data_IF_062276853594
#
_entry.id   IF_062276853594
#
_cell.length_a   1.000
_cell.length_b   1.000
_cell.length_c   1.000
_cell.angle_alpha   90.00
_cell.angle_beta   90.00
_cell.angle_gamma   90.00
#
_symmetry.space_group_name_H-M   'P 1'
#
loop_
_entity.id
_entity.type
_entity.pdbx_description
1 polymer ?
#
# COMPACT_ATOMS: atom_id res chain seq x y z
N UNK A 1 -11.45 -17.92 26.10
CA UNK A 1 -10.61 -17.22 26.12
C UNK A 1 -9.17 -18.28 25.02
N UNK A 2 -8.39 -18.08 23.65
CA UNK A 2 -7.32 -19.03 23.91
C UNK A 2 -6.47 -19.36 24.87
N UNK A 3 -5.96 -20.73 24.36
CA UNK A 3 -4.98 -20.80 25.53
C UNK A 3 -3.75 -20.56 24.94
N UNK A 4 -2.20 -20.54 25.79
CA UNK A 4 -1.35 -20.17 25.60
C UNK A 4 -0.85 -21.30 24.07
N UNK A 5 -1.20 -22.84 23.99
CA UNK A 5 -0.35 -23.16 23.12
C UNK A 5 -1.48 -22.90 21.34
N UNK A 6 -2.80 -22.73 21.85
CA UNK A 6 -3.24 -21.82 20.43
C UNK A 6 -2.33 -20.59 19.77
N UNK A 7 -2.32 -20.30 20.94
CA UNK A 7 -1.42 -18.30 20.60
C UNK A 7 -0.24 -18.67 20.12
N UNK A 8 0.62 -19.62 20.40
CA UNK A 8 1.95 -19.99 19.63
C UNK A 8 1.99 -20.78 18.50
N UNK A 9 0.50 -21.57 18.07
CA UNK A 9 -0.03 -22.21 17.01
C UNK A 9 0.24 -21.41 16.10
N UNK A 10 -0.69 -20.33 16.37
CA UNK A 10 -0.91 -18.79 16.01
C UNK A 10 0.31 -18.05 15.12
N UNK A 11 1.06 -18.41 16.00
CA UNK A 11 2.28 -17.63 16.32
C UNK A 11 2.38 -16.20 16.92
N UNK A 12 1.20 -15.86 17.69
CA UNK A 12 1.12 -14.90 18.73
C UNK A 12 2.17 -15.22 20.02
N UNK A 13 3.41 -15.24 19.54
CA UNK A 13 4.29 -15.00 21.07
C UNK A 13 4.08 -14.23 22.05
N UNK A 14 3.67 -12.83 22.02
CA UNK A 14 3.56 -11.86 22.88
C UNK A 14 2.24 -12.08 23.88
N UNK A 15 0.99 -12.59 23.10
CA UNK A 15 -0.16 -12.98 23.73
C UNK A 15 0.35 -14.46 24.43
N UNK A 16 1.21 -15.25 23.94
CA UNK A 16 1.15 -16.77 24.37
C UNK A 16 1.98 -16.21 26.04
N UNK A 17 3.00 -15.23 25.90
CA UNK A 17 3.91 -14.86 26.98
C UNK A 17 2.26 -14.58 27.73
N UNK A 18 1.72 -13.25 27.78
CA UNK A 18 0.54 -12.91 28.98
C UNK A 18 -0.12 -13.88 29.57
N UNK A 19 -0.79 -14.84 28.32
CA UNK A 19 -1.22 -15.82 29.24
C UNK A 19 -0.66 -16.58 30.13
N UNK A 20 0.43 -17.01 29.67
CA UNK A 20 1.51 -17.73 30.42
C UNK A 20 1.72 -17.15 31.86
N UNK A 21 1.37 -15.60 31.87
CA UNK A 21 2.63 -15.19 32.89
C UNK A 21 0.88 -15.38 33.61
N UNK A 22 -0.39 -15.00 33.50
CA UNK A 22 -0.64 -14.89 34.70
C UNK A 22 -1.00 -16.59 34.98
N UNK A 23 -0.58 -17.74 34.63
CA UNK A 23 -0.87 -18.78 35.43
C UNK A 23 -0.12 -19.01 36.99
N UNK A 24 -0.79 -19.25 38.08
CA UNK A 24 -0.20 -18.86 39.12
C UNK A 24 0.82 -19.96 39.59
N UNK A 25 1.78 -19.81 40.30
CA UNK A 25 3.45 -20.50 40.57
C UNK A 25 3.00 -21.96 40.90
N UNK A 26 2.30 -21.85 41.67
CA UNK A 26 2.02 -23.63 41.81
C UNK A 26 1.36 -24.40 40.59
N UNK A 27 1.14 -24.12 39.83
CA UNK A 27 0.26 -24.86 38.63
C UNK A 27 1.81 -24.29 37.37
N UNK A 28 3.21 -24.18 37.86
CA UNK A 28 4.18 -23.80 37.04
C UNK A 28 5.00 -25.28 36.62
N UNK A 29 4.71 -26.13 36.03
CA UNK A 29 5.54 -27.53 35.68
C UNK A 29 6.66 -26.68 34.53
N UNK A 30 7.43 -28.06 34.43
CA UNK A 30 8.77 -28.17 33.18
C UNK A 30 7.96 -27.34 31.60
N UNK A 31 6.97 -28.28 31.44
CA UNK A 31 5.90 -27.93 30.18
C UNK A 31 5.54 -26.02 29.92
N UNK A 32 5.19 -25.86 31.16
CA UNK A 32 4.52 -24.01 30.95
C UNK A 32 6.29 -23.16 31.06
N UNK A 33 7.46 -23.82 31.43
CA UNK A 33 8.34 -23.09 31.65
C UNK A 33 9.31 -23.38 30.24
N UNK A 34 9.44 -24.45 29.39
CA UNK A 34 9.26 -24.36 28.41
C UNK A 34 8.48 -23.68 27.25
N UNK A 35 7.16 -23.80 27.24
CA UNK A 35 6.27 -22.86 26.67
C UNK A 35 6.34 -21.07 27.21
N UNK A 36 6.48 -21.15 27.83
CA UNK A 36 7.32 -19.42 28.26
C UNK A 36 8.63 -19.17 27.62
N UNK A 37 9.53 -20.16 27.81
CA UNK A 37 10.92 -19.43 27.15
C UNK A 37 10.93 -19.68 25.49
N UNK A 38 9.70 -20.45 25.12
CA UNK A 38 9.78 -20.69 23.47
C UNK A 38 8.93 -19.21 22.90
N UNK A 39 7.87 -19.15 23.87
CA UNK A 39 7.45 -17.56 23.12
C UNK A 39 7.86 -16.35 23.49
N UNK A 40 8.90 -16.31 25.21
CA UNK A 40 9.80 -15.07 24.79
C UNK A 40 11.11 -15.10 23.55
N UNK A 41 11.39 -16.52 23.64
CA UNK A 41 12.71 -16.66 22.03
C UNK A 41 11.73 -16.17 20.97
N UNK A 42 10.66 -16.27 20.20
CA UNK A 42 10.33 -16.23 19.44
C UNK A 42 9.39 -14.55 19.58
N UNK A 43 9.32 -14.00 20.21
CA UNK A 43 9.23 -12.80 20.70
C UNK A 43 9.90 -11.93 20.28
N UNK A 44 11.04 -12.59 21.06
CA UNK A 44 12.77 -11.80 20.77
C UNK A 44 13.25 -11.30 19.92
N UNK A 45 12.99 -12.42 19.09
CA UNK A 45 13.85 -12.80 17.51
C UNK A 45 12.86 -11.88 16.64
N UNK A 46 11.10 -11.90 16.75
CA UNK A 46 11.00 -11.10 15.74
C UNK A 46 10.73 -9.71 15.66
N UNK A 47 10.18 -9.40 16.83
CA UNK A 47 9.66 -8.44 17.53
C UNK A 47 9.89 -7.72 18.69
N UNK A 48 11.03 -7.79 19.14
CA UNK A 48 12.06 -7.42 20.79
C UNK A 48 13.06 -7.67 20.68
N UNK A 49 13.90 -7.23 19.72
CA UNK A 49 15.37 -7.92 19.61
C UNK A 49 16.44 -7.36 20.37
N UNK A 50 15.86 -7.76 21.88
CA UNK A 50 16.59 -7.64 23.31
C UNK A 50 17.55 -8.16 24.53
N UNK A 51 18.72 -8.38 24.38
CA UNK A 51 19.59 -9.45 24.78
C UNK A 51 18.83 -9.36 26.24
N UNK A 52 17.89 -8.88 26.58
CA UNK A 52 17.90 -9.13 28.19
C UNK A 52 16.52 -10.07 27.42
N UNK A 53 15.60 -9.86 27.12
CA UNK A 53 14.25 -10.68 26.58
C UNK A 53 14.98 -12.04 26.07
N UNK A 54 16.04 -12.46 25.31
CA UNK A 54 16.90 -13.69 25.21
C UNK A 54 17.31 -13.92 26.62
N UNK A 55 17.82 -13.64 27.48
CA UNK A 55 18.28 -14.11 28.56
C UNK A 55 16.96 -14.43 29.37
N UNK A 56 16.06 -13.86 29.37
CA UNK A 56 14.95 -13.78 30.25
C UNK A 56 14.24 -15.17 29.56
N UNK A 57 14.20 -15.80 28.53
CA UNK A 57 13.67 -16.33 27.40
C UNK A 57 14.31 -18.16 27.97
N UNK A 58 16.23 -17.74 28.14
CA UNK A 58 16.58 -18.44 28.20
C UNK A 58 16.73 -19.54 29.59
N UNK A 59 16.92 -18.45 30.39
CA UNK A 59 16.20 -19.24 32.17
C UNK A 59 15.26 -19.73 32.17
N UNK A 60 14.07 -19.69 31.37
CA UNK A 60 12.75 -20.78 31.46
C UNK A 60 13.01 -21.96 30.80
N UNK A 61 14.04 -21.78 29.85
CA UNK A 61 14.16 -23.11 28.86
C UNK A 61 15.19 -24.16 29.80
N UNK A 62 16.21 -23.27 30.19
CA UNK A 62 16.93 -24.32 31.50
C UNK A 62 16.00 -24.74 32.46
N UNK A 63 15.19 -23.92 32.82
CA UNK A 63 14.33 -24.70 34.13
C UNK A 63 13.27 -25.53 33.34
N UNK A 64 13.10 -25.66 32.10
CA UNK A 64 12.64 -26.49 31.46
C UNK A 64 12.96 -28.18 31.33
N UNK A 65 14.58 -28.01 31.28
CA UNK A 65 15.53 -29.18 31.05
C UNK A 65 15.57 -29.73 32.20
N UNK A 66 15.43 -29.36 33.29
CA UNK A 66 15.69 -29.60 34.37
C UNK A 66 15.11 -31.07 35.13
N UNK A 67 13.79 -30.86 34.40
CA UNK A 67 12.49 -31.79 34.92
C UNK A 67 12.73 -32.68 33.87
N UNK A 68 13.74 -34.07 33.49
CA UNK A 68 13.70 -35.45 32.89
C UNK A 68 12.22 -35.34 32.52
N UNK A 69 11.08 -36.22 33.42
CA UNK A 69 9.82 -36.44 33.35
C UNK A 69 8.77 -35.78 32.52
N UNK A 70 9.26 -34.60 32.50
CA UNK A 70 8.18 -33.63 31.22
C UNK A 70 8.82 -33.56 30.00
N UNK A 71 10.06 -33.98 29.93
CA UNK A 71 10.80 -33.42 28.25
C UNK A 71 10.16 -34.62 27.61
N UNK A 72 9.51 -35.68 27.83
CA UNK A 72 8.38 -36.63 26.71
C UNK A 72 7.17 -35.67 26.64
N UNK A 73 6.67 -34.99 27.16
CA UNK A 73 5.66 -34.45 26.86
C UNK A 73 6.04 -33.74 25.85
N UNK A 74 6.93 -32.59 26.57
CA UNK A 74 7.56 -31.43 25.45
C UNK A 74 7.93 -31.40 24.31
N UNK A 75 8.57 -32.92 24.24
CA UNK A 75 8.52 -33.71 22.85
C UNK A 75 7.26 -33.66 21.81
N UNK A 76 6.77 -34.10 22.71
CA UNK A 76 5.49 -35.05 22.06
C UNK A 76 4.25 -33.41 21.57
N UNK A 77 4.46 -32.34 22.35
CA UNK A 77 3.44 -30.96 21.91
C UNK A 77 4.30 -30.41 20.84
N UNK A 78 5.60 -29.99 20.95
CA UNK A 78 6.73 -29.24 20.21
C UNK A 78 7.05 -30.27 19.15
N UNK A 79 6.77 -31.54 18.41
CA UNK A 79 7.54 -32.08 17.36
C UNK A 79 8.48 -32.03 17.73
N UNK A 80 9.38 -32.90 18.56
CA UNK A 80 10.80 -33.71 18.60
C UNK A 80 11.69 -32.43 18.53
N UNK A 81 11.46 -31.13 19.09
CA UNK A 81 13.05 -30.10 19.39
C UNK A 81 13.41 -29.68 20.65
N UNK A 82 12.96 -30.39 22.15
CA UNK A 82 13.28 -30.59 23.87
C UNK A 82 14.49 -30.15 23.92
N UNK A 83 15.64 -30.66 22.62
CA UNK A 83 16.91 -29.88 22.72
C UNK A 83 17.60 -28.82 21.99
N UNK A 84 17.25 -28.76 21.18
CA UNK A 84 17.39 -27.59 20.01
C UNK A 84 17.50 -26.22 20.97
N UNK A 85 16.80 -26.07 21.20
CA UNK A 85 15.84 -24.38 21.83
C UNK A 85 17.05 -23.85 22.63
N UNK A 86 16.85 -24.39 23.95
CA UNK A 86 18.06 -23.99 24.93
C UNK A 86 19.39 -23.53 24.15
N UNK A 87 19.84 -24.08 23.35
CA UNK A 87 20.71 -24.22 22.46
C UNK A 87 21.20 -23.36 21.73
N UNK A 88 19.60 -22.98 20.79
CA UNK A 88 19.33 -22.28 20.24
C UNK A 88 19.26 -20.54 20.58
N UNK A 89 19.05 -20.58 21.96
CA UNK A 89 18.79 -19.24 22.36
C UNK A 89 20.09 -18.85 23.15
N UNK A 90 20.93 -19.68 23.46
CA UNK A 90 22.27 -19.55 24.03
C UNK A 90 23.45 -18.90 23.16
N UNK A 91 23.30 -19.70 21.84
CA UNK A 91 23.39 -19.21 20.73
C UNK A 91 23.32 -17.34 19.98
N UNK A 92 21.97 -17.07 20.19
CA UNK A 92 21.55 -15.43 20.00
C UNK A 92 22.18 -14.60 21.29
N UNK A 93 22.12 -15.61 22.60
CA UNK A 93 22.52 -14.54 23.72
C UNK A 93 24.09 -14.25 23.59
N UNK A 94 24.49 -15.27 22.57
CA UNK A 94 26.38 -14.81 22.66
C UNK A 94 26.13 -13.57 21.68
N UNK A 95 25.16 -13.13 20.59
CA UNK A 95 25.14 -12.17 19.73
C UNK A 95 25.91 -11.81 18.99
N UNK A 96 26.95 -12.92 18.55
CA UNK A 96 28.27 -12.86 17.76
C UNK A 96 28.24 -11.69 16.75
N UNK A 97 27.06 -11.52 15.89
CA UNK A 97 26.52 -10.93 14.90
C UNK A 97 25.97 -9.31 14.92
N UNK A 98 25.90 -9.23 16.70
CA UNK A 98 25.38 -7.89 17.10
C UNK A 98 23.94 -7.03 16.34
N UNK A 99 22.99 -8.29 16.70
CA UNK A 99 21.97 -8.43 15.60
C UNK A 99 20.77 -8.05 16.90
N UNK A 100 21.48 -8.04 18.72
CA UNK A 100 20.67 -7.44 19.39
C UNK A 100 21.21 -6.10 20.09
N UNK A 101 20.16 -5.64 20.84
CA UNK A 101 20.33 -4.33 21.58
C UNK A 101 21.37 -4.54 22.76
N UNK A 102 22.16 -3.91 23.36
CA UNK A 102 22.71 -3.73 24.80
C UNK A 102 21.62 -3.41 25.82
N UNK A 103 21.05 -4.04 26.76
CA UNK A 103 20.19 -3.95 27.39
C UNK A 103 20.36 -4.25 28.91
N UNK A 104 19.73 -4.07 30.19
CA UNK A 104 19.79 -3.75 31.37
C UNK A 104 20.26 -6.10 31.30
N UNK A 105 21.16 -6.28 32.56
CA UNK A 105 22.03 -7.78 32.79
C UNK A 105 20.75 -8.56 32.28
N UNK A 106 19.54 -8.11 33.25
CA UNK A 106 18.37 -8.73 33.23
C UNK A 106 17.17 -8.00 33.28
N UNK A 107 15.88 -8.76 32.93
CA UNK A 107 14.36 -8.36 32.92
C UNK A 107 13.65 -9.83 33.47
N UNK A 108 12.78 -8.77 33.97
CA UNK A 108 11.50 -9.98 34.57
C UNK A 108 10.05 -9.98 33.56
N UNK A 109 9.63 -10.83 33.87
CA UNK A 109 8.04 -10.86 32.34
C UNK A 109 7.34 -9.88 32.96
N UNK A 110 7.16 -9.41 34.14
CA UNK A 110 5.81 -8.71 34.55
C UNK A 110 6.76 -7.01 34.03
N UNK A 111 7.50 -6.80 34.16
CA UNK A 111 8.50 -5.66 33.53
C UNK A 111 8.61 -6.01 31.91
N UNK A 112 8.89 -6.89 31.35
CA UNK A 112 8.52 -6.82 30.22
C UNK A 112 6.49 -6.68 29.19
N UNK A 113 6.13 -6.87 29.92
CA UNK A 113 4.94 -7.42 29.64
C UNK A 113 4.71 -5.75 29.69
N UNK A 114 4.71 -5.32 30.80
CA UNK A 114 4.65 -3.58 31.10
C UNK A 114 5.77 -2.73 30.22
N UNK A 115 6.21 -2.86 29.88
CA UNK A 115 7.59 -2.48 28.96
C UNK A 115 6.91 -2.32 27.92
N UNK A 116 6.40 -3.44 27.02
CA UNK A 116 5.86 -3.72 25.67
C UNK A 116 4.47 -3.22 26.07
N UNK A 117 3.35 -3.10 26.67
CA UNK A 117 1.96 -2.84 26.77
C UNK A 117 2.48 -1.25 26.47
N UNK A 118 3.26 -0.55 27.02
CA UNK A 118 3.38 0.30 27.27
C UNK A 118 4.16 1.57 25.68
N UNK A 119 4.95 0.31 25.30
CA UNK A 119 5.01 0.70 24.51
C UNK A 119 4.51 1.08 22.98
N UNK A 120 3.50 -0.35 22.66
CA UNK A 120 2.39 -0.24 22.35
C UNK A 120 1.46 0.83 22.25
N UNK A 121 1.03 1.28 23.43
CA UNK A 121 0.18 2.44 23.60
C UNK A 121 0.87 3.86 23.21
N UNK A 122 2.16 3.57 23.57
CA UNK A 122 2.84 4.94 22.81
C UNK A 122 2.96 4.85 21.21
N UNK A 123 2.87 3.63 20.64
CA UNK A 123 3.24 3.80 19.09
C UNK A 123 1.45 3.95 19.12
N UNK A 124 0.20 3.62 19.60
CA UNK A 124 -1.07 3.40 19.45
C UNK A 124 -1.30 4.96 19.03
N UNK A 125 -1.10 5.60 20.12
CA UNK A 125 -1.50 7.46 20.10
C UNK A 125 -0.31 8.08 19.46
N UNK A 126 0.64 7.67 19.47
CA UNK A 126 1.84 8.70 18.05
C UNK A 126 0.95 8.44 16.63
N UNK A 127 0.65 6.88 16.13
CA UNK A 127 -0.38 6.92 15.04
C UNK A 127 -1.48 7.14 14.55
N UNK A 128 -2.66 6.71 15.53
CA UNK A 128 -3.56 7.26 16.26
C UNK A 128 -3.32 9.09 15.57
N UNK A 129 -2.61 9.47 16.32
CA UNK A 129 -2.17 11.42 16.17
C UNK A 129 -1.59 11.52 14.55
N UNK A 130 -0.45 10.77 14.10
CA UNK A 130 -0.79 10.99 12.38
C UNK A 130 -2.00 10.85 11.48
N UNK A 131 -2.60 9.73 11.74
CA UNK A 131 -3.78 9.68 10.81
C UNK A 131 -5.16 10.67 11.14
N UNK A 132 -4.96 11.47 12.51
CA UNK A 132 -5.91 12.52 12.47
C UNK A 132 -5.34 13.55 12.12
N UNK A 133 -4.51 13.74 11.89
CA UNK A 133 -3.57 14.95 11.01
C UNK A 133 -3.91 14.43 9.56
N UNK A 134 -3.40 13.34 8.93
CA UNK A 134 -2.96 13.15 7.54
C UNK A 134 -3.95 12.62 6.87
N UNK A 135 -5.09 11.74 7.73
CA UNK A 135 -5.89 10.89 6.71
C UNK A 135 -6.22 12.25 5.43
N UNK A 136 -6.86 11.46 4.16
CA UNK A 136 -7.73 11.92 3.26
C UNK A 136 -8.86 11.45 2.97
N UNK A 137 -9.60 11.73 2.09
CA UNK A 137 -10.76 11.07 1.56
C UNK A 137 -10.23 10.64 0.03
N UNK A 138 -11.11 9.86 -0.29
CA UNK A 138 -11.07 8.72 -1.58
C UNK A 138 -12.20 8.38 -2.09
N UNK A 139 -12.58 8.12 -2.88
CA UNK A 139 -13.36 7.70 -3.67
C UNK A 139 -13.06 6.14 -4.47
N UNK A 140 -13.49 4.95 -3.83
CA UNK A 140 -13.32 3.75 -4.25
C UNK A 140 -14.02 3.32 -5.46
N UNK A 141 -13.33 2.94 -6.37
CA UNK A 141 -14.10 2.40 -8.23
C UNK A 141 -14.20 0.74 -7.82
N UNK A 142 -15.33 0.00 -8.36
CA UNK A 142 -15.47 -0.86 -7.95
C UNK A 142 -15.77 -1.32 -9.73
N UNK A 143 -15.33 -2.43 -10.41
CA UNK A 143 -15.82 -2.54 -11.73
C UNK A 143 -16.80 -3.56 -11.85
N UNK A 144 -17.84 -4.16 -12.53
CA UNK A 144 -18.15 -4.84 -13.19
C UNK A 144 -18.93 -5.42 -14.25
N UNK A 145 -18.89 -6.55 -14.62
CA UNK A 145 -19.42 -6.44 -16.30
C UNK A 145 -20.76 -6.00 -16.10
N UNK A 146 -21.13 -5.00 -17.49
CA UNK A 146 -22.13 -4.67 -17.80
C UNK A 146 -23.57 -5.43 -18.00
N UNK A 147 -24.41 -5.19 -17.51
CA UNK A 147 -25.66 -6.77 -17.73
C UNK A 147 -26.11 -6.02 -19.37
N UNK A 148 -26.45 -5.09 -19.08
CA UNK A 148 -27.32 -4.09 -20.46
C UNK A 148 -25.76 -2.62 -21.10
N UNK A 149 -26.11 -2.28 -22.12
CA UNK A 149 -25.55 -1.82 -22.70
C UNK A 149 -26.00 0.05 -22.10
N UNK A 150 -24.56 0.39 -21.60
CA UNK A 150 -24.86 1.25 -20.94
C UNK A 150 -24.99 2.74 -21.59
N UNK A 151 -25.76 3.87 -20.51
CA UNK A 151 -26.22 4.80 -21.14
C UNK A 151 -25.16 5.45 -21.82
N UNK A 152 -24.75 6.70 -22.75
CA UNK A 152 -23.84 7.31 -23.35
C UNK A 152 -23.59 8.08 -22.03
N UNK A 153 -22.32 8.52 -21.60
CA UNK A 153 -21.61 9.13 -20.95
C UNK A 153 -21.71 8.77 -19.57
N UNK A 154 -22.06 7.62 -19.34
CA UNK A 154 -22.00 6.65 -18.27
C UNK A 154 -20.95 6.13 -17.61
N UNK A 155 -20.62 6.24 -16.27
CA UNK A 155 -19.17 5.82 -16.16
C UNK A 155 -18.96 4.08 -16.52
N UNK A 156 -17.54 3.97 -17.34
CA UNK A 156 -17.70 2.50 -17.52
C UNK A 156 -15.53 2.26 -17.50
N UNK A 157 -15.58 1.08 -17.47
CA UNK A 157 -14.14 0.78 -17.81
C UNK A 157 -14.31 -0.35 -18.93
N UNK A 158 -13.10 -0.09 -19.98
CA UNK A 158 -12.95 -0.88 -21.10
C UNK A 158 -14.18 -0.72 -22.25
N UNK A 159 -14.51 -1.11 -23.42
CA UNK A 159 -15.55 -0.96 -24.16
C UNK A 159 -15.57 -0.07 -25.26
N UNK A 160 -16.11 1.19 -25.74
CA UNK A 160 -16.26 2.27 -26.41
C UNK A 160 -16.44 3.27 -25.83
N UNK A 161 -15.76 3.89 -25.81
CA UNK A 161 -15.31 5.26 -25.03
C UNK A 161 -17.02 6.09 -25.82
N UNK A 162 -17.71 7.48 -24.82
CA UNK A 162 -18.55 7.94 -25.76
C UNK A 162 -17.88 9.44 -25.68
N UNK A 163 -17.23 10.30 -26.98
CA UNK A 163 -16.85 11.06 -27.32
C UNK A 163 -17.82 12.09 -28.43
N UNK A 164 -17.19 13.11 -28.38
CA UNK A 164 -17.97 14.18 -29.61
C UNK A 164 -17.56 14.16 -30.62
N UNK A 165 -18.72 13.87 -31.71
CA UNK A 165 -18.48 13.28 -33.13
C UNK A 165 -17.69 13.76 -33.92
N UNK A 166 -16.60 14.38 -33.44
CA UNK A 166 -15.83 15.37 -34.18
C UNK A 166 -14.28 15.11 -33.33
N UNK A 167 -14.08 14.30 -32.94
CA UNK A 167 -13.25 13.92 -31.61
C UNK A 167 -11.89 13.64 -32.52
N UNK A 168 -11.14 14.17 -32.40
CA UNK A 168 -9.68 13.09 -33.02
C UNK A 168 -9.16 12.71 -32.03
N UNK A 169 -8.65 11.62 -32.55
CA UNK A 169 -8.10 10.47 -31.68
C UNK A 169 -6.59 10.84 -30.99
N UNK A 170 -5.76 10.91 -29.99
CA UNK A 170 -4.85 10.96 -29.95
C UNK A 170 -4.47 9.98 -30.23
N UNK A 171 -2.61 10.55 -30.27
CA UNK A 171 -1.61 9.18 -30.82
C UNK A 171 -0.38 10.19 -30.39
N UNK A 172 0.67 8.69 -29.80
CA UNK A 172 1.85 8.99 -29.43
C UNK A 172 3.16 8.44 -30.45
N UNK A 173 4.44 9.07 -30.52
CA UNK A 173 5.17 8.23 -31.38
C UNK A 173 6.23 8.24 -30.15
N UNK A 174 6.33 6.66 -29.89
CA UNK A 174 6.81 6.05 -28.78
C UNK A 174 7.84 4.89 -28.90
N UNK A 175 8.89 4.21 -28.61
CA UNK A 175 9.52 3.22 -28.73
C UNK A 175 8.83 2.27 -27.97
N UNK A 176 8.71 0.55 -28.54
CA UNK A 176 8.58 -0.03 -27.41
C UNK A 176 9.72 -1.22 -26.93
N UNK A 177 9.40 -2.07 -26.21
CA UNK A 177 10.45 -2.76 -25.66
C UNK A 177 11.17 -4.16 -26.58
N UNK A 178 10.65 -3.61 -28.45
CA UNK A 178 11.49 -4.48 -29.24
C UNK A 178 12.07 -3.37 -30.14
N UNK A 179 12.42 -2.01 -29.28
CA UNK A 179 13.55 -1.19 -29.82
C UNK A 179 12.48 -0.59 -31.48
N UNK A 180 11.00 -0.77 -31.21
CA UNK A 180 10.39 0.03 -32.78
C UNK A 180 9.98 1.47 -32.19
N UNK A 181 10.38 2.04 -32.50
CA UNK A 181 9.52 3.56 -32.55
C UNK A 181 8.67 3.64 -33.58
N UNK A 182 7.25 4.04 -33.11
CA UNK A 182 6.04 4.15 -33.97
C UNK A 182 4.97 5.30 -33.00
N UNK A 183 4.20 5.97 -33.99
CA UNK A 183 3.05 7.03 -34.19
C UNK A 183 1.75 5.75 -33.81
N UNK A 184 1.36 5.49 -32.66
CA UNK A 184 0.22 4.48 -32.47
C UNK A 184 -0.69 5.16 -31.39
N UNK A 185 -2.54 4.93 -31.88
CA UNK A 185 -3.05 5.77 -31.01
C UNK A 185 -3.06 5.05 -29.80
N UNK A 186 -3.87 6.02 -29.11
CA UNK A 186 -3.48 5.61 -27.30
C UNK A 186 -4.97 5.23 -27.18
N UNK A 187 -4.64 4.04 -26.11
CA UNK A 187 -5.48 3.11 -25.95
C UNK A 187 -6.55 3.72 -24.87
N UNK A 188 -8.11 3.70 -25.10
CA UNK A 188 -9.41 4.10 -24.63
C UNK A 188 -9.07 3.06 -22.85
N UNK A 189 -8.83 3.69 -21.45
CA UNK A 189 -8.59 2.67 -20.29
C UNK A 189 -10.18 3.25 -19.57
N UNK A 190 -10.69 3.68 -19.32
CA UNK A 190 -12.04 4.44 -18.43
C UNK A 190 -12.13 5.59 -18.94
N UNK A 191 -13.59 6.13 -18.73
CA UNK A 191 -14.41 7.44 -18.93
C UNK A 191 -15.31 7.08 -17.60
N UNK A 192 -15.63 8.88 -16.74
CA UNK A 192 -15.84 8.65 -15.36
C UNK A 192 -17.19 9.86 -15.47
N UNK A 193 -17.95 9.35 -14.87
CA UNK A 193 -19.41 10.57 -15.22
C UNK A 193 -19.04 11.36 -13.44
N UNK A 194 -18.78 12.40 -13.33
CA UNK A 194 -18.52 12.87 -12.52
C UNK A 194 -20.08 13.25 -11.63
N UNK A 195 -20.63 13.31 -12.43
CA UNK A 195 -22.32 13.31 -11.65
C UNK A 195 -22.32 11.98 -10.75
N UNK A 196 -22.29 10.90 -11.22
CA UNK A 196 -22.40 9.66 -10.54
C UNK A 196 -21.82 9.40 -8.90
N UNK A 197 -19.73 10.23 -9.71
CA UNK A 197 -18.78 10.08 -8.25
C UNK A 197 -19.77 11.18 -7.49
N UNK A 198 -20.18 12.43 -7.62
CA UNK A 198 -20.07 13.42 -6.68
C UNK A 198 -20.68 13.00 -5.18
N UNK A 199 -21.56 12.59 -5.36
CA UNK A 199 -21.96 11.66 -3.72
C UNK A 199 -20.63 11.64 -3.01
N UNK A 200 -19.81 10.67 -3.75
CA UNK A 200 -18.50 10.00 -2.86
C UNK A 200 -17.34 11.13 -2.89
N UNK A 201 -17.47 12.01 -3.20
CA UNK A 201 -16.04 13.38 -2.78
C UNK A 201 -16.50 13.82 -1.61
N UNK A 202 -15.73 13.55 -0.97
CA UNK A 202 -15.79 13.93 0.43
C UNK A 202 -14.80 15.82 0.60
N UNK A 203 -14.27 15.64 -0.48
CA UNK A 203 -12.48 16.84 -0.68
C UNK A 203 -13.37 17.69 -1.16
N UNK A 204 -14.63 17.88 -2.44
CA UNK A 204 -15.02 18.64 -3.31
C UNK A 204 -13.93 19.59 -4.30
N UNK A 205 -12.63 18.90 -4.57
CA UNK A 205 -12.23 19.28 -5.65
C UNK A 205 -12.12 18.64 -7.07
N UNK A 206 -13.01 18.03 -7.10
CA UNK A 206 -13.85 17.35 -8.28
C UNK A 206 -14.83 18.30 -9.01
N UNK A 207 -15.36 18.81 -10.49
CA UNK A 207 -16.16 19.12 -10.70
C UNK A 207 -17.30 18.22 -10.63
N UNK A 208 -18.64 18.78 -10.29
CA UNK A 208 -19.79 17.90 -9.66
C UNK A 208 -20.27 17.41 -10.95
N UNK A 209 -20.19 17.66 -12.57
CA UNK A 209 -20.61 16.96 -13.64
C UNK A 209 -19.58 17.56 -14.72
N UNK A 210 -20.00 16.12 -15.85
CA UNK A 210 -19.45 16.06 -17.08
C UNK A 210 -19.05 15.00 -16.62
N UNK A 211 -17.93 14.68 -17.81
CA UNK A 211 -17.10 12.90 -18.08
C UNK A 211 -15.51 13.42 -18.11
N UNK A 212 -14.89 12.71 -17.73
CA UNK A 212 -13.41 12.66 -17.75
C UNK A 212 -13.36 10.96 -18.92
N UNK A 213 -12.33 11.24 -19.41
CA UNK A 213 -12.04 10.29 -20.65
C UNK A 213 -10.61 10.45 -20.05
N UNK A 214 -9.92 9.13 -20.10
CA UNK A 214 -8.42 8.95 -19.85
C UNK A 214 -7.93 7.68 -20.76
N UNK A 215 -7.00 8.37 -21.57
CA UNK A 215 -6.26 7.39 -22.67
C UNK A 215 -4.65 7.48 -22.09
N UNK A 216 -4.27 6.01 -22.80
CA UNK A 216 -2.88 6.16 -22.35
C UNK A 216 -1.80 4.90 -23.48
N UNK A 217 -1.10 5.27 -24.06
CA UNK A 217 -0.03 4.12 -24.98
C UNK A 217 0.58 3.43 -24.29
N UNK A 218 -0.33 1.81 -24.56
CA UNK A 218 0.07 0.73 -23.86
C UNK A 218 1.16 -0.34 -24.26
N UNK A 219 1.78 0.33 -25.31
CA UNK A 219 2.89 -0.34 -26.57
C UNK A 219 4.34 -0.27 -25.65
N UNK A 220 4.38 1.14 -25.88
CA UNK A 220 6.09 1.50 -25.04
C UNK A 220 5.60 2.08 -23.45
N UNK A 221 4.42 1.91 -23.21
CA UNK A 221 4.27 1.82 -21.91
C UNK A 221 5.35 2.90 -20.94
N UNK A 222 5.10 4.22 -21.68
CA UNK A 222 5.92 4.91 -21.63
C UNK A 222 5.76 5.49 -19.48
N UNK A 223 7.05 5.24 -18.81
CA UNK A 223 6.90 5.31 -16.96
C UNK A 223 6.71 6.18 -16.59
N UNK A 224 6.94 7.92 -17.25
CA UNK A 224 6.71 9.51 -16.77
C UNK A 224 8.16 9.53 -15.84
N UNK A 225 8.98 9.10 -15.73
CA UNK A 225 10.44 9.77 -15.67
C UNK A 225 11.22 10.36 -16.34
N UNK A 226 11.27 10.50 -17.57
CA UNK A 226 11.94 11.21 -18.78
C UNK A 226 11.41 12.76 -18.99
N UNK A 227 12.03 13.63 -18.56
CA UNK A 227 11.94 14.89 -18.98
C UNK A 227 11.72 15.32 -20.29
N UNK A 228 10.55 15.64 -20.49
CA UNK A 228 10.14 15.98 -22.08
C UNK A 228 9.40 15.20 -23.09
N UNK A 229 9.25 13.70 -22.68
CA UNK A 229 8.12 12.67 -22.71
C UNK A 229 6.79 13.53 -22.50
N UNK A 230 5.88 13.69 -23.47
CA UNK A 230 4.71 14.43 -23.34
C UNK A 230 3.89 13.66 -24.55
N UNK A 231 2.69 13.16 -24.10
CA UNK A 231 1.69 12.63 -25.19
C UNK A 231 1.24 11.64 -24.74
N UNK A 232 1.76 10.46 -23.90
CA UNK A 232 1.41 9.03 -24.03
C UNK A 232 0.60 8.79 -23.44
N UNK A 233 0.33 9.73 -22.52
CA UNK A 233 -1.06 9.77 -21.60
C UNK A 233 -1.85 11.03 -22.45
N UNK A 234 -3.28 11.31 -22.33
CA UNK A 234 -4.26 12.23 -22.20
C UNK A 234 -5.88 12.16 -21.50
N UNK A 235 -5.88 13.09 -20.81
CA UNK A 235 -7.38 12.93 -19.98
C UNK A 235 -7.93 14.29 -20.84
N UNK A 236 -9.39 13.78 -21.13
CA UNK A 236 -10.47 14.90 -21.83
C UNK A 236 -11.48 15.13 -20.37
N UNK A 237 -12.23 16.42 -20.41
CA UNK A 237 -13.27 17.00 -19.97
C UNK A 237 -13.93 17.31 -20.38
N UNK A 238 -15.16 16.59 -20.45
CA UNK A 238 -16.46 17.31 -21.30
C UNK A 238 -17.57 17.30 -20.35
N UNK A 239 -17.91 18.82 -20.66
CA UNK A 239 -18.67 19.15 -19.34
C UNK A 239 -19.94 19.01 -19.70
N UNK A 240 -20.29 19.24 -20.40
CA UNK A 240 -21.99 18.26 -21.36
C UNK A 240 -22.00 17.10 -21.77
N UNK A 241 -22.78 16.00 -21.60
CA UNK A 241 -23.23 14.73 -21.85
C UNK A 241 -23.82 14.83 -23.37
N UNK A 242 -24.45 16.02 -23.56
CA UNK A 242 -25.25 16.70 -24.99
C UNK A 242 -24.45 16.14 -26.59
N UNK A 243 -24.26 15.49 -26.72
CA UNK A 243 -23.50 15.22 -28.20
C UNK A 243 -22.25 14.50 -28.41
N UNK A 244 -22.15 13.75 -26.82
CA UNK A 244 -21.50 12.42 -26.64
C UNK A 244 -22.08 11.29 -27.60
N UNK A 245 -21.08 10.96 -28.22
CA UNK A 245 -21.82 9.63 -28.67
C UNK A 245 -21.02 8.46 -29.10
N UNK A 246 -21.10 7.06 -28.54
CA UNK A 246 -20.20 5.77 -28.59
C UNK A 246 -18.91 5.33 -30.27
N UNK A 247 -17.68 5.95 -29.50
CA UNK A 247 -16.99 6.27 -30.88
C UNK A 247 -16.18 4.62 -30.71
N UNK A 248 -16.30 4.26 -31.98
CA UNK A 248 -15.17 3.09 -32.44
C UNK A 248 -13.98 3.37 -31.80
N UNK A 249 -13.41 2.42 -31.05
CA UNK A 249 -11.88 2.46 -30.82
C UNK A 249 -11.09 2.08 -32.26
N UNK A 250 -9.93 2.80 -31.90
CA UNK A 250 -9.12 2.13 -33.21
C UNK A 250 -8.22 0.75 -33.25
N UNK A 251 -8.17 -0.31 -34.16
CA UNK A 251 -8.06 -1.15 -34.25
C UNK A 251 -6.43 -1.88 -33.68
N UNK A 252 -5.93 -1.06 -33.45
CA UNK A 252 -4.45 -1.53 -32.89
C UNK A 252 -4.69 -1.58 -31.85
N UNK A 253 -5.73 -1.01 -30.96
CA UNK A 253 -5.93 -0.86 -29.47
C UNK A 253 -7.22 -1.82 -28.73
N UNK A 254 -7.68 -2.31 -29.62
CA UNK A 254 -8.59 -3.73 -28.52
C UNK A 254 -8.43 -4.55 -28.37
N UNK A 255 -7.35 -5.35 -28.66
CA UNK A 255 -6.31 -6.21 -27.42
C UNK A 255 -6.56 -5.40 -25.29
N UNK A 256 -6.23 -4.02 -25.78
CA UNK A 256 -6.29 -3.33 -24.62
C UNK A 256 -8.07 -2.90 -23.95
N UNK A 257 -9.38 -3.58 -24.53
CA UNK A 257 -10.41 -3.31 -24.60
C UNK A 257 -11.45 -4.43 -24.48
N UNK A 258 -11.72 -5.04 -23.17
CA UNK A 258 -12.61 -5.96 -22.88
C UNK A 258 -13.87 -5.55 -22.61
N UNK A 259 -14.65 -6.48 -23.46
CA UNK A 259 -16.18 -6.38 -23.11
C UNK A 259 -16.40 -4.45 -22.68
N UNK A 260 -17.68 -4.07 -22.29
CA UNK A 260 -18.16 -3.23 -21.40
C UNK A 260 -18.37 -3.37 -19.61
N UNK A 261 -17.59 -2.75 -19.32
CA UNK A 261 -17.57 -2.82 -17.58
C UNK A 261 -18.46 -2.06 -17.07
N UNK A 262 -19.49 -1.66 -16.05
CA UNK A 262 -19.68 -0.61 -15.43
C UNK A 262 -18.96 -0.01 -14.12
N UNK A 263 -18.97 1.13 -13.77
CA UNK A 263 -18.52 1.27 -12.37
C UNK A 263 -19.18 1.80 -11.63
N UNK A 264 -19.13 1.56 -10.52
CA UNK A 264 -19.76 1.77 -8.96
C UNK A 264 -18.60 2.40 -8.02
N UNK A 265 -19.19 3.47 -6.89
CA UNK A 265 -18.25 4.42 -6.37
C UNK A 265 -18.51 4.26 -4.88
N UNK A 266 -17.44 4.07 -3.95
CA UNK A 266 -17.93 4.55 -2.17
C UNK A 266 -16.91 5.52 -2.17
N UNK A 267 -17.18 6.22 -1.06
CA UNK A 267 -16.26 7.04 -0.16
C UNK A 267 -15.49 6.34 0.82
N UNK A 268 -14.31 6.17 0.56
CA UNK A 268 -13.14 5.25 1.66
C UNK A 268 -12.29 6.73 2.33
N UNK A 269 -12.01 6.14 3.22
CA UNK A 269 -10.50 6.41 4.17
C UNK A 269 -9.16 6.39 3.02
N UNK A 270 -8.46 7.26 3.02
CA UNK A 270 -7.41 7.26 2.28
C UNK A 270 -6.18 7.07 3.36
N UNK A 271 -5.41 6.61 3.89
CA UNK A 271 -4.40 6.53 4.64
C UNK A 271 -3.25 6.11 4.22
N UNK A 272 -1.83 6.65 4.59
CA UNK A 272 -0.90 6.43 4.05
C UNK A 272 -0.55 5.13 4.34
N UNK A 273 0.36 4.65 3.61
CA UNK A 273 1.36 3.56 3.60
C UNK A 273 2.12 3.17 5.51
N UNK A 274 2.22 2.19 5.43
CA UNK A 274 3.23 2.22 6.68
C UNK A 274 4.51 2.34 6.56
N UNK A 275 5.17 1.79 4.80
CA UNK A 275 6.34 2.57 4.33
C UNK A 275 6.24 3.90 4.30
N UNK A 276 5.21 4.85 3.86
CA UNK A 276 5.61 6.12 4.17
C UNK A 276 5.40 7.05 5.40
N UNK A 277 4.84 6.12 6.06
CA UNK A 277 4.40 6.78 7.87
C UNK A 277 6.52 6.67 8.23
N UNK A 278 6.60 5.48 8.26
CA UNK A 278 7.96 5.51 8.72
C UNK A 278 8.78 6.29 7.65
N UNK A 279 8.57 6.52 6.74
CA UNK A 279 9.32 7.52 5.48
C UNK A 279 9.80 9.17 6.76
N UNK A 280 7.96 9.31 6.74
CA UNK A 280 7.76 10.78 7.03
C UNK A 280 7.91 11.30 8.51
N UNK A 281 7.81 9.92 9.49
CA UNK A 281 8.37 10.09 11.00
C UNK A 281 9.72 9.65 11.45
N UNK A 282 10.10 9.11 10.25
CA UNK A 282 11.67 8.59 10.92
C UNK A 282 11.63 7.29 11.84
N UNK A 283 10.46 6.82 12.55
CA UNK A 283 10.31 5.88 12.98
C UNK A 283 10.01 4.12 12.49
N UNK A 284 10.79 3.22 13.31
CA UNK A 284 10.23 2.06 13.84
C UNK A 284 8.64 1.44 13.47
N UNK A 285 8.36 0.97 12.50
CA UNK A 285 7.14 0.14 12.53
C UNK A 285 6.57 -1.05 13.18
N UNK A 286 5.81 -1.14 14.02
CA UNK A 286 5.15 -2.23 14.58
C UNK A 286 4.12 -2.56 13.50
N UNK A 287 3.75 -3.02 12.42
CA UNK A 287 2.95 -3.33 10.92
C UNK A 287 1.59 -4.20 11.61
N UNK A 288 1.62 -4.56 13.13
CA UNK A 288 0.76 -5.37 13.38
C UNK A 288 -0.19 -4.40 14.20
N UNK A 289 0.82 -3.18 14.56
CA UNK A 289 -0.59 -2.33 15.50
C UNK A 289 -1.04 -1.00 14.61
N UNK A 290 0.45 -0.93 13.62
CA UNK A 290 -0.47 -0.02 12.35
C UNK A 290 -1.43 -0.54 11.87
N UNK A 291 -1.42 -1.79 11.13
CA UNK A 291 -2.36 -2.20 10.40
C UNK A 291 -4.06 -2.38 11.43
N UNK A 292 -3.90 -2.80 12.43
CA UNK A 292 -5.00 -2.45 13.10
C UNK A 292 -5.09 -1.40 13.50
N UNK A 293 -4.52 -0.29 13.68
CA UNK A 293 -5.06 1.23 13.72
C UNK A 293 -5.37 1.28 12.32
N UNK A 294 -4.93 1.00 11.27
CA UNK A 294 -5.69 1.43 9.93
C UNK A 294 -7.40 1.47 9.57
N UNK A 295 -7.00 -0.52 10.16
CA UNK A 295 -8.83 -1.25 10.15
C UNK A 295 -9.75 -0.18 11.40
N UNK A 296 -8.92 0.32 12.22
CA UNK A 296 -9.94 0.83 13.59
C UNK A 296 -10.58 2.66 12.95
N UNK A 297 -9.55 2.75 11.58
CA UNK A 297 -9.98 4.11 11.03
C UNK A 297 -10.70 3.83 9.83
N UNK A 298 -11.29 3.06 9.46
CA UNK A 298 -12.29 2.26 8.52
C UNK A 298 -11.14 2.54 6.82
N UNK A 299 -10.24 1.80 7.08
CA UNK A 299 -9.26 1.30 6.09
C UNK A 299 -9.61 -0.01 5.57
N UNK A 300 -10.02 -0.08 4.63
CA UNK A 300 -10.40 -1.56 4.36
C UNK A 300 -8.96 -2.33 3.43
N UNK A 301 -8.75 -3.07 4.39
CA UNK A 301 -6.95 -3.97 3.27
C UNK A 301 -7.75 -4.52 2.24
N UNK A 302 -8.58 -5.41 2.45
CA UNK A 302 -9.43 -6.43 0.89
C UNK A 302 -9.92 -5.98 -0.04
N UNK A 303 -10.39 -4.11 0.33
CA UNK A 303 -10.99 -3.24 -0.92
C UNK A 303 -9.44 -2.87 -1.56
N UNK A 304 -8.51 -2.75 -0.62
CA UNK A 304 -7.29 -1.84 -1.47
C UNK A 304 -6.63 -3.18 -1.99
N UNK A 305 -6.57 -4.54 -1.80
CA UNK A 305 -5.34 -5.50 -1.93
C UNK A 305 -6.36 -5.68 -3.73
N UNK A 306 -7.89 -6.14 -4.01
CA UNK A 306 -8.52 -6.70 -4.62
C UNK A 306 -9.04 -5.47 -5.74
N UNK A 307 -9.07 -4.32 -4.71
CA UNK A 307 -9.68 -2.95 -6.28
C UNK A 307 -8.21 -2.01 -6.53
N UNK A 308 -7.89 -2.43 -7.91
CA UNK A 308 -7.15 -1.76 -8.78
C UNK A 308 -7.34 -0.13 -8.83
N UNK A 309 -8.62 0.21 -8.85
CA UNK A 309 -8.94 1.94 -9.22
C UNK A 309 -8.95 2.76 -8.10
N UNK A 310 -9.22 3.82 -7.94
CA UNK A 310 -9.25 4.73 -7.29
C UNK A 310 -9.23 5.99 -7.60
N UNK A 311 -9.99 7.33 -7.35
CA UNK A 311 -9.91 8.89 -7.31
C UNK A 311 -9.39 9.29 -5.92
N UNK A 312 -8.57 10.66 -6.15
CA UNK A 312 -8.00 11.29 -5.13
C UNK A 312 -7.36 10.48 -4.13
N UNK A 313 -6.66 10.86 -2.01
CA UNK A 313 -6.38 10.25 -1.38
C UNK A 313 -4.73 10.47 -1.68
N UNK A 314 -4.68 9.32 -1.39
CA UNK A 314 -2.92 8.64 -1.31
C UNK A 314 -2.65 8.04 -2.36
N UNK A 315 -1.85 8.03 -3.35
CA UNK A 315 -1.88 6.71 -3.96
C UNK A 315 -1.08 5.73 -3.72
N UNK A 316 -1.62 4.57 -4.22
CA UNK A 316 -1.18 3.14 -3.19
C UNK A 316 0.88 2.97 -4.03
N UNK A 317 1.35 3.34 -3.39
CA UNK A 317 2.85 3.48 -4.05
C UNK A 317 3.47 2.02 -3.99
N UNK A 318 4.08 1.83 -5.42
CA UNK A 318 4.89 0.36 -5.08
C UNK A 318 6.33 0.80 -5.12
N UNK A 319 6.56 1.78 -5.63
CA UNK A 319 8.15 2.14 -5.55
C UNK A 319 8.25 3.36 -4.30
N UNK A 320 8.30 4.54 -5.06
CA UNK A 320 8.60 5.97 -3.93
C UNK A 320 7.22 7.01 -4.42
N UNK A 321 7.48 8.31 -3.65
CA UNK A 321 6.51 9.11 -3.83
C UNK A 321 6.22 10.08 -5.08
N UNK A 322 5.34 10.44 -5.52
CA UNK A 322 5.34 10.84 -7.13
C UNK A 322 4.97 12.28 -7.66
N UNK A 323 4.25 12.82 -6.26
CA UNK A 323 4.41 13.89 -6.19
C UNK A 323 5.67 14.93 -6.24
N UNK A 324 6.69 14.60 -5.81
CA UNK A 324 7.87 15.51 -6.00
C UNK A 324 8.36 15.23 -7.44
N UNK A 325 8.40 14.23 -8.27
CA UNK A 325 8.83 13.81 -9.53
C UNK A 325 7.65 14.58 -10.54
N UNK A 326 6.44 14.44 -9.95
CA UNK A 326 5.70 15.62 -10.88
C UNK A 326 5.95 16.80 -10.91
N UNK A 327 6.16 17.65 -9.77
CA UNK A 327 6.81 18.88 -9.64
C UNK A 327 8.33 19.21 -10.43
N UNK A 328 9.16 18.34 -10.24
CA UNK A 328 10.69 18.15 -10.96
C UNK A 328 10.02 18.52 -12.79
N UNK A 329 8.95 17.19 -13.24
CA UNK A 329 8.46 17.74 -14.50
C UNK A 329 8.19 18.56 -14.84
N UNK A 330 7.23 19.37 -13.82
CA UNK A 330 6.38 20.36 -14.24
C UNK A 330 7.41 21.61 -14.09
N UNK A 331 8.53 21.20 -13.67
CA UNK A 331 9.59 22.79 -13.95
C UNK A 331 10.49 22.78 -14.81
N UNK A 332 10.62 21.51 -15.65
CA UNK A 332 11.80 20.80 -16.26
C UNK A 332 13.20 20.48 -15.81
N UNK A 333 13.25 20.24 -14.39
CA UNK A 333 14.62 19.56 -13.91
C UNK A 333 14.16 18.63 -13.97
N UNK A 334 15.45 18.07 -14.84
CA UNK A 334 16.02 16.84 -14.89
C UNK A 334 16.89 16.44 -13.83
N UNK A 335 17.33 15.08 -13.73
CA UNK A 335 17.93 14.35 -13.16
C UNK A 335 19.52 14.98 -12.90
N UNK A 336 20.02 15.85 -13.82
CA UNK A 336 21.06 16.89 -13.88
C UNK A 336 20.63 17.80 -12.45
N UNK A 337 20.25 18.64 -13.56
CA UNK A 337 19.79 19.71 -12.71
C UNK A 337 19.10 19.26 -11.78
N UNK A 338 18.20 17.93 -10.86
CA UNK A 338 18.11 17.89 -9.88
C UNK A 338 19.20 17.49 -8.97
N UNK A 339 20.44 17.08 -9.22
CA UNK A 339 21.73 17.23 -8.55
C UNK A 339 22.25 18.13 -8.14
N UNK A 340 21.88 19.32 -8.78
CA UNK A 340 22.52 20.58 -8.41
C UNK A 340 21.91 21.55 -7.69
N UNK A 341 20.56 21.26 -6.95
CA UNK A 341 19.59 21.31 -6.12
C UNK A 341 20.65 21.34 -4.49
N UNK A 342 20.36 22.58 -4.15
CA UNK A 342 20.90 22.38 -2.22
C UNK A 342 19.91 21.47 -1.63
N UNK A 343 20.14 20.89 -0.60
CA UNK A 343 19.20 20.13 0.31
C UNK A 343 17.91 20.88 0.84
N UNK A 344 18.13 22.37 0.90
CA UNK A 344 16.83 23.37 1.29
C UNK A 344 15.47 23.01 0.16
N UNK A 345 16.55 23.67 -1.08
CA UNK A 345 15.57 23.59 -2.45
C UNK A 345 15.07 22.60 -2.47
N UNK A 346 15.84 21.25 -2.34
CA UNK A 346 15.03 19.64 -2.35
C UNK A 346 13.79 19.43 -1.20
N UNK A 347 14.33 20.15 -0.05
CA UNK A 347 13.00 19.95 0.93
C UNK A 347 12.05 20.81 -0.10
N UNK A 348 11.99 21.70 -0.02
CA UNK A 348 10.85 22.81 -0.47
C UNK A 348 10.00 22.33 -1.20
N UNK A 349 10.78 21.64 -2.51
CA UNK A 349 10.23 20.97 -3.62
C UNK A 349 9.43 20.08 -3.40
N UNK A 350 9.73 19.14 -2.36
CA UNK A 350 8.94 17.55 -1.67
C UNK A 350 7.61 18.57 -1.25
N UNK A 351 7.83 19.47 -0.41
CA UNK A 351 7.01 20.07 1.01
C UNK A 351 5.63 20.80 -0.39
N UNK A 352 6.59 21.56 -1.44
CA UNK A 352 5.15 22.40 -2.03
C UNK A 352 4.67 21.32 -3.18
N UNK A 353 5.67 20.15 -3.42
CA UNK A 353 4.86 18.97 -4.35
C UNK A 353 3.49 18.30 -3.86
N UNK A 354 3.85 18.02 -2.58
CA UNK A 354 2.51 17.34 -1.59
C UNK A 354 1.71 18.40 -1.62
N UNK A 355 1.54 19.44 -1.49
CA UNK A 355 0.35 20.67 -1.45
C UNK A 355 0.41 20.93 -2.82
N UNK A 356 0.85 21.05 -4.01
CA UNK A 356 0.39 21.11 -5.56
C UNK A 356 -0.32 20.30 -6.31
N UNK A 357 0.13 18.80 -6.08
CA UNK A 357 -0.31 17.50 -6.96
C UNK A 357 -1.57 16.93 -5.87
N UNK A 358 -2.28 16.64 -7.10
CA UNK A 358 -3.23 15.38 -6.48
C UNK A 358 -3.44 14.52 -7.54
N UNK A 359 -3.29 12.79 -6.80
CA UNK A 359 -4.24 11.85 -7.22
C UNK A 359 -5.35 11.80 -8.52
N UNK A 360 -5.63 12.42 -9.37
CA UNK A 360 -6.50 12.42 -9.92
C UNK A 360 -7.23 10.82 -10.49
N UNK A 361 -6.54 10.00 -10.46
CA UNK A 361 -7.22 8.86 -10.96
C UNK A 361 -6.00 7.69 -10.70
N UNK A 362 -5.93 6.43 -10.35
CA UNK A 362 -4.84 5.37 -10.01
C UNK A 362 -6.07 4.22 -10.54
N UNK A 363 -5.12 3.31 -11.54
CA UNK A 363 -5.55 1.90 -12.20
C UNK A 363 -4.39 1.16 -11.84
N UNK A 364 -4.64 -0.20 -11.25
CA UNK A 364 -3.88 -1.00 -11.32
C UNK A 364 -4.44 -2.40 -12.51
N UNK A 365 -2.86 -3.43 -12.19
CA UNK A 365 -3.33 -4.32 -12.95
C UNK A 365 -4.65 -4.53 -12.76
N UNK A 366 -5.04 -5.82 -14.26
CA UNK A 366 -6.71 -6.15 -13.61
C UNK A 366 -6.35 -7.21 -14.57
N UNK A 367 -6.47 -8.69 -13.90
CA UNK A 367 -6.48 -10.27 -14.53
C UNK A 367 -7.99 -10.89 -14.40
N UNK A 368 -8.66 -11.18 -15.47
CA UNK A 368 -9.46 -11.81 -14.99
C UNK A 368 -9.29 -13.02 -16.38
N UNK A 369 -10.37 -13.94 -16.39
CA UNK A 369 -10.16 -15.35 -17.00
C UNK A 369 -9.96 -15.49 -18.53
N UNK A 370 -10.18 -14.07 -19.20
CA UNK A 370 -10.19 -13.72 -20.31
C UNK A 370 -8.74 -12.94 -20.66
N UNK A 371 -8.29 -11.74 -19.85
CA UNK A 371 -7.46 -11.06 -20.18
C UNK A 371 -6.70 -10.54 -18.86
N UNK A 372 -5.61 -9.82 -19.46
CA UNK A 372 -4.55 -9.57 -18.79
C UNK A 372 -3.98 -7.99 -19.01
N UNK A 373 -4.13 -7.14 -18.38
CA UNK A 373 -4.27 -5.53 -18.25
C UNK A 373 -3.02 -5.61 -17.36
N UNK A 374 -1.45 -5.61 -17.65
CA UNK A 374 -0.36 -5.59 -17.09
C UNK A 374 0.19 -4.21 -16.96
N UNK A 375 0.52 -4.01 -16.22
CA UNK A 375 1.41 -2.42 -16.46
C UNK A 375 3.29 -2.83 -15.55
N UNK A 376 4.03 -3.32 -16.63
CA UNK A 376 5.03 -3.91 -15.86
C UNK A 376 4.95 -5.27 -15.43
N UNK A 377 5.94 -5.49 -14.32
CA UNK A 377 5.28 -6.59 -13.26
C UNK A 377 4.42 -6.41 -11.99
N UNK A 378 3.03 -6.89 -12.20
CA UNK A 378 2.00 -6.38 -11.66
C UNK A 378 1.80 -4.81 -11.04
N UNK A 379 2.17 -3.84 -12.07
CA UNK A 379 2.12 -2.45 -11.49
C UNK A 379 0.96 -2.15 -11.65
N UNK A 380 0.97 -0.32 -11.39
CA UNK A 380 -0.12 0.48 -11.28
C UNK A 380 0.30 1.67 -12.24
N UNK A 381 -0.49 2.43 -12.68
CA UNK A 381 -0.43 3.79 -13.30
C UNK A 381 -1.58 4.98 -12.42
N UNK A 382 -0.72 5.86 -12.63
CA UNK A 382 -1.23 7.07 -11.93
C UNK A 382 -1.71 8.05 -12.56
N UNK A 383 -2.60 8.66 -12.49
CA UNK A 383 -3.07 10.05 -13.39
C UNK A 383 -2.60 11.35 -12.25
N UNK A 384 -2.21 12.01 -12.00
CA UNK A 384 -1.55 13.67 -11.23
C UNK A 384 -1.87 14.93 -12.17
N UNK A 385 -2.39 15.41 -11.51
CA UNK A 385 -3.02 16.95 -11.56
C UNK A 385 -2.31 17.74 -10.85
N UNK A 386 -2.36 19.06 -11.22
CA UNK A 386 -1.73 19.99 -10.46
C UNK A 386 -3.39 20.73 -9.67
N UNK A 387 -3.81 20.98 -8.82
CA UNK A 387 -4.70 21.43 -7.86
C UNK A 387 -5.12 22.73 -8.71
N UNK A 388 -4.37 23.98 -9.20
CA UNK A 388 -4.74 24.87 -10.04
C UNK A 388 -5.36 24.48 -11.47
N UNK A 389 -4.96 23.62 -12.46
CA UNK A 389 -5.41 22.96 -13.05
C UNK A 389 -6.99 22.20 -13.04
N UNK A 390 -6.64 21.65 -11.69
CA UNK A 390 -8.47 20.60 -11.81
C UNK A 390 -9.23 21.82 -11.24
N UNK A 391 -8.79 22.79 -10.18
CA UNK A 391 -9.91 24.10 -10.22
C UNK A 391 -10.07 25.02 -11.47
N UNK A 392 -9.40 24.81 -12.68
CA UNK A 392 -9.93 25.43 -13.64
C UNK A 392 -9.76 24.59 -15.10
N UNK A 393 -10.61 23.46 -14.43
CA UNK A 393 -10.49 22.21 -15.58
C UNK A 393 -10.42 22.21 -16.46
N UNK A 394 -8.43 22.19 -16.54
CA UNK A 394 -7.41 22.38 -17.19
C UNK A 394 -6.82 21.11 -17.05
N UNK A 395 -7.31 19.97 -17.65
CA UNK A 395 -6.71 18.71 -17.95
C UNK A 395 -5.86 18.05 -18.79
N UNK A 396 -5.17 19.28 -19.63
CA UNK A 396 -4.12 19.17 -20.53
C UNK A 396 -2.86 18.69 -20.21
N UNK A 397 -2.93 19.34 -18.40
CA UNK A 397 -1.41 19.32 -17.54
C UNK A 397 -1.59 17.90 -16.87
N UNK A 398 -2.31 17.14 -17.14
CA UNK A 398 -2.46 15.52 -16.31
C UNK A 398 -1.14 14.56 -16.72
N UNK A 399 -0.43 13.98 -15.62
CA UNK A 399 0.67 13.62 -15.87
C UNK A 399 0.45 12.04 -15.53
N UNK A 400 0.99 11.20 -16.13
CA UNK A 400 0.81 9.84 -15.92
C UNK A 400 2.40 9.06 -15.29
N UNK A 401 2.40 8.63 -14.28
CA UNK A 401 3.32 7.80 -13.55
C UNK A 401 3.20 6.36 -13.46
N UNK A 402 3.89 5.53 -14.09
CA UNK A 402 3.70 3.64 -13.93
C UNK A 402 4.62 3.60 -12.79
N UNK A 403 4.07 2.73 -11.80
CA UNK A 403 5.10 1.81 -10.99
C UNK A 403 5.08 0.73 -10.99
N UNK A 404 6.18 -0.45 -11.00
CA UNK A 404 5.75 -1.94 -10.89
C UNK A 404 6.93 -2.19 -9.95
N UNK A 405 7.05 -3.87 -9.22
CA UNK A 405 7.56 -4.26 -8.88
C UNK A 405 8.77 -5.02 -9.23
#
# INVERSE_FOLDING_TARGET
MKTAQEYIEERSFFDAVKVLYEVPEAERDALWNYRMGYALYFFAINRYPKLCALRLALGYLERADEDTASKAEIERVFFGKPGGMTARCKEAVENKHGWYAEEPASMRVEQLVRDVEAERERLRRDVTAFFERTQRREIAIAHHPAQDKLPVGASKFYGTPDLPADFDWPYYEGTDFEDVTKNRPLAFLAQINLTEASQYDRTGLLPTSGVLSFFYETVSMEWGFEPGHKGYARVYYFPETEGLVPTQIPEETKEWSVGEQALSFADAVSLLSSFAYSRSCGNEVDWDTYNELRAEFGYDAAAHEDNPMKMLGYADEIQNEMEPECELYSRGIDEDMQEELSEEEQAELVRSAADRWVLLFQMGTVEDDETELMYGDCGRIYFWIRKEDLAARNFHHVRLILQCG
#
